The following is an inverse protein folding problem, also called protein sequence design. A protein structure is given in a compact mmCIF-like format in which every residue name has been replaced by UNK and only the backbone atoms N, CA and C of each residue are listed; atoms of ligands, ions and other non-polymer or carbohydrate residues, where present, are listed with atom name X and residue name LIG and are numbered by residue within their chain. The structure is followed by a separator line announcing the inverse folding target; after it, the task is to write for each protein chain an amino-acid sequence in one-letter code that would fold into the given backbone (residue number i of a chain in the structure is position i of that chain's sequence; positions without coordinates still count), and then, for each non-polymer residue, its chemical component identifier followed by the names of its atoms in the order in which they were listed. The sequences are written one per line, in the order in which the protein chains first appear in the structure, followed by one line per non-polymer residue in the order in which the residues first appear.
data_IF_356113559264
#
_entry.id   IF_356113559264
#
_cell.length_a   1.000
_cell.length_b   1.000
_cell.length_c   1.000
_cell.angle_alpha   90.00
_cell.angle_beta   90.00
_cell.angle_gamma   90.00
#
_symmetry.space_group_name_H-M   'P 1'
#
loop_
_entity.id
_entity.type
_entity.pdbx_description
1 polymer ?
#
# COMPACT_ATOMS: atom_id res chain seq x y z
N UNK A 1 -10.06 12.50 2.77
CA UNK A 1 -9.02 13.06 3.12
C UNK A 1 -8.12 12.76 1.67
N UNK A 2 -7.89 13.27 1.01
CA UNK A 2 -6.24 12.85 -0.23
C UNK A 2 -5.42 12.94 -0.13
N UNK A 3 -4.83 12.09 0.02
CA UNK A 3 -3.67 11.35 0.32
C UNK A 3 -2.05 11.33 -0.75
N UNK A 4 -2.47 12.25 -1.56
CA UNK A 4 -1.54 12.70 -3.05
C UNK A 4 -0.60 13.42 -2.47
N UNK A 5 -0.37 14.46 -1.95
CA UNK A 5 0.61 15.28 -0.99
C UNK A 5 1.07 15.00 0.07
N UNK A 6 0.95 13.71 0.51
CA UNK A 6 1.41 12.98 1.94
C UNK A 6 2.14 11.85 1.15
N UNK A 7 2.10 11.02 0.17
CA UNK A 7 3.01 9.40 -0.23
C UNK A 7 3.86 9.81 -0.86
N UNK A 8 3.28 11.18 -1.51
CA UNK A 8 4.81 11.32 -2.56
C UNK A 8 6.19 12.11 -2.11
N UNK A 9 6.06 12.12 -0.99
CA UNK A 9 7.18 13.01 -0.24
C UNK A 9 7.59 12.38 1.10
N UNK A 10 9.31 11.76 1.36
CA UNK A 10 9.45 11.02 2.23
C UNK A 10 9.30 11.90 3.75
N UNK A 11 9.32 13.35 4.05
CA UNK A 11 9.16 14.33 4.76
C UNK A 11 7.70 14.15 5.76
N UNK A 12 6.85 13.50 4.71
CA UNK A 12 5.59 14.19 5.06
C UNK A 12 5.01 12.81 5.97
N UNK A 13 5.46 11.33 5.32
CA UNK A 13 4.64 10.17 5.55
C UNK A 13 4.84 10.03 7.05
N UNK A 14 6.12 10.29 7.57
CA UNK A 14 6.36 10.15 9.37
C UNK A 14 5.49 11.04 10.40
N UNK A 15 5.29 11.57 10.01
CA UNK A 15 4.34 12.71 10.53
C UNK A 15 2.87 12.35 10.41
N UNK A 16 2.48 12.33 9.55
CA UNK A 16 1.08 11.24 8.55
C UNK A 16 0.82 10.27 9.93
N UNK A 17 1.65 9.36 9.88
CA UNK A 17 1.59 7.91 10.73
C UNK A 17 1.57 8.05 12.02
N UNK A 18 2.83 9.39 12.61
CA UNK A 18 2.80 9.04 14.26
C UNK A 18 0.97 10.17 14.60
N UNK A 19 0.73 10.82 13.53
CA UNK A 19 -0.81 11.66 13.99
C UNK A 19 -1.85 10.77 13.97
N UNK A 20 -2.12 9.90 12.87
CA UNK A 20 -3.36 8.93 12.19
C UNK A 20 -3.27 8.08 13.17
N UNK A 21 -2.06 7.06 13.61
CA UNK A 21 -2.22 5.98 13.60
C UNK A 21 -1.70 5.66 15.39
N UNK A 22 -2.39 4.22 15.52
CA UNK A 22 -2.29 3.65 17.05
C UNK A 22 -0.92 2.47 16.90
N UNK A 23 -0.48 2.26 17.81
CA UNK A 23 0.39 0.83 18.14
C UNK A 23 -0.96 -0.55 17.86
N UNK A 24 -0.27 -1.05 16.94
CA UNK A 24 -1.00 -2.35 16.25
C UNK A 24 -0.31 -3.94 16.44
N UNK A 25 -1.06 -4.25 17.03
CA UNK A 25 -0.09 -6.02 17.05
C UNK A 25 -1.58 -6.74 16.45
N UNK A 26 -1.46 -6.99 15.12
CA UNK A 26 -1.69 -8.02 14.80
C UNK A 26 -1.54 -9.74 15.14
N UNK A 27 -2.04 -10.41 15.73
CA UNK A 27 -1.95 -12.00 15.58
C UNK A 27 -1.28 -12.53 15.05
N UNK A 28 -0.33 -13.07 14.48
CA UNK A 28 -0.33 -14.36 13.92
C UNK A 28 -1.37 -15.03 13.19
N UNK A 29 -2.08 -15.99 14.76
CA UNK A 29 -3.75 -16.15 14.41
C UNK A 29 -4.34 -15.59 13.36
N UNK A 30 -4.51 -14.40 13.99
CA UNK A 30 -5.31 -13.74 13.09
C UNK A 30 -4.96 -13.37 11.77
N UNK A 31 -4.12 -12.96 11.34
CA UNK A 31 -3.09 -12.83 10.02
C UNK A 31 -3.45 -14.49 9.09
N UNK A 32 -3.29 -15.36 9.75
CA UNK A 32 -3.50 -16.81 9.32
C UNK A 32 -4.96 -16.86 8.90
N UNK A 33 -5.83 -16.61 9.92
CA UNK A 33 -7.63 -16.86 9.68
C UNK A 33 -8.05 -16.18 9.08
N UNK A 34 -7.52 -14.88 8.88
CA UNK A 34 -8.38 -14.01 7.73
C UNK A 34 -7.59 -14.13 6.47
N UNK A 35 -6.31 -14.81 6.01
CA UNK A 35 -5.56 -14.81 5.09
C UNK A 35 -5.30 -13.74 5.09
N UNK A 36 -4.70 -12.43 5.79
CA UNK A 36 -4.34 -11.31 5.36
C UNK A 36 -3.43 -10.92 4.62
N UNK A 37 -3.56 -9.95 3.66
CA UNK A 37 -2.74 -9.61 2.69
C UNK A 37 -0.96 -9.43 3.08
N UNK A 38 -1.31 -8.72 4.53
CA UNK A 38 -0.02 -8.11 5.52
C UNK A 38 0.37 -9.78 5.96
N UNK A 39 -0.09 -10.77 5.74
CA UNK A 39 0.16 -11.81 6.39
C UNK A 39 2.53 -11.87 6.40
N UNK A 40 2.98 -12.02 5.06
CA UNK A 40 4.15 -11.88 4.68
C UNK A 40 4.84 -10.43 5.48
N UNK A 41 4.21 -9.40 5.88
CA UNK A 41 4.92 -8.17 5.78
C UNK A 41 4.89 -7.53 7.34
N UNK A 42 5.58 -6.63 7.50
CA UNK A 42 5.59 -6.41 9.04
C UNK A 42 4.56 -5.26 8.99
N UNK A 43 4.08 -5.29 10.11
CA UNK A 43 3.04 -4.04 10.43
C UNK A 43 2.69 -3.69 12.13
N UNK A 44 3.05 -2.35 12.69
CA UNK A 44 2.83 -2.27 13.89
C UNK A 44 1.95 -1.28 14.27
N UNK A 45 1.59 -0.62 13.20
CA UNK A 45 0.62 0.65 13.14
C UNK A 45 -0.60 -0.02 12.36
N UNK A 46 -2.03 0.94 13.21
CA UNK A 46 -3.23 1.14 12.30
C UNK A 46 -3.93 2.67 12.56
N UNK A 47 -4.78 2.90 11.64
CA UNK A 47 -5.70 3.84 12.09
C UNK A 47 -6.33 3.82 13.22
N UNK A 48 -6.29 4.99 13.39
CA UNK A 48 -6.86 5.45 15.22
C UNK A 48 -8.58 5.96 15.03
N UNK A 49 -8.86 6.38 13.62
CA UNK A 49 -10.06 7.42 13.35
C UNK A 49 -11.05 6.53 12.52
N UNK A 50 -11.99 5.77 12.83
CA UNK A 50 -13.12 4.74 12.55
C UNK A 50 -14.03 5.91 11.64
N UNK A 51 -14.33 5.64 10.28
CA UNK A 51 -15.37 6.51 9.74
C UNK A 51 -14.23 7.59 8.66
N UNK A 52 -13.59 8.34 9.27
CA UNK A 52 -12.77 8.65 7.85
C UNK A 52 -12.15 8.79 6.48
N UNK A 53 -13.12 9.22 5.75
CA UNK A 53 -12.96 8.34 4.14
C UNK A 53 -11.07 8.88 3.64
N UNK A 54 -10.00 7.77 3.22
CA UNK A 54 -9.40 8.49 2.74
C UNK A 54 -9.46 7.78 0.95
N UNK A 55 -8.88 8.65 0.71
CA UNK A 55 -8.45 8.44 -0.92
C UNK A 55 -6.64 8.78 -1.66
N UNK A 56 -6.86 8.26 -3.27
CA UNK A 56 -5.69 8.26 -3.62
C UNK A 56 -5.78 8.72 -5.11
N UNK A 57 -5.73 9.61 -5.67
CA UNK A 57 -5.94 10.26 -7.10
C UNK A 57 -7.60 9.99 -7.46
N UNK A 58 -8.80 10.53 -6.13
CA UNK A 58 -10.42 10.49 -6.25
C UNK A 58 -10.40 9.19 -6.15
N UNK A 59 -9.33 7.43 -6.11
CA UNK A 59 -9.70 6.66 -5.51
C UNK A 59 -9.99 6.11 -4.42
N UNK A 60 -11.62 5.49 -3.81
CA UNK A 60 -11.15 5.22 -2.35
C UNK A 60 -10.39 4.21 -1.58
N UNK A 61 -9.63 4.60 -0.47
CA UNK A 61 -8.83 3.72 0.14
C UNK A 61 -9.98 2.77 1.22
N UNK A 62 -9.72 1.30 1.25
CA UNK A 62 -10.51 0.55 2.11
C UNK A 62 -9.89 0.72 3.26
N UNK A 63 -8.76 0.48 3.36
CA UNK A 63 -8.06 0.23 4.74
C UNK A 63 -6.40 0.71 4.70
N UNK A 64 -5.88 1.35 5.78
CA UNK A 64 -4.21 1.75 5.98
C UNK A 64 -4.10 0.63 6.79
N UNK A 65 -2.97 0.45 6.90
CA UNK A 65 -1.22 0.07 7.71
C UNK A 65 -0.10 0.90 7.61
N UNK A 66 0.41 0.65 8.39
CA UNK A 66 1.94 1.19 8.68
C UNK A 66 2.48 -0.01 9.19
N UNK A 67 3.89 0.39 9.14
CA UNK A 67 5.22 -0.07 9.62
C UNK A 67 5.88 1.20 10.05
N UNK A 68 6.43 1.27 11.19
CA UNK A 68 7.39 2.14 11.81
C UNK A 68 8.63 1.36 12.05
N UNK A 69 9.90 1.31 11.94
CA UNK A 69 11.13 1.01 12.45
C UNK A 69 11.67 2.17 13.02
N UNK A 70 11.67 3.31 13.53
CA UNK A 70 12.10 3.98 13.85
C UNK A 70 11.13 5.50 13.62
N UNK A 71 12.04 6.63 14.14
CA UNK A 71 11.54 7.94 13.58
C UNK A 71 11.56 8.28 12.33
N UNK A 72 12.41 7.47 11.34
CA UNK A 72 12.60 7.79 9.74
C UNK A 72 12.49 6.81 8.76
N UNK A 73 12.64 5.59 9.31
CA UNK A 73 12.17 4.54 8.42
C UNK A 73 10.54 4.32 8.40
N UNK A 74 9.80 4.04 7.44
CA UNK A 74 8.11 3.78 7.41
C UNK A 74 8.05 3.10 6.57
N UNK A 75 7.08 2.02 6.62
CA UNK A 75 6.39 1.66 5.23
C UNK A 75 4.93 2.08 5.57
N UNK A 76 3.81 2.62 4.69
CA UNK A 76 2.54 2.82 4.23
C UNK A 76 2.09 1.81 3.38
N UNK A 77 0.94 0.67 3.83
CA UNK A 77 0.09 -0.06 2.71
C UNK A 77 -1.05 0.16 2.49
N UNK A 78 -1.60 0.72 1.57
CA UNK A 78 -2.81 1.40 1.41
C UNK A 78 -3.60 0.55 0.10
N UNK A 79 -4.95 0.05 1.14
CA UNK A 79 -5.50 -1.15 -0.05
C UNK A 79 -6.78 -0.78 -0.45
N UNK A 80 -6.60 -0.90 -1.59
CA UNK A 80 -7.51 -0.17 -2.65
C UNK A 80 -7.99 -1.59 -3.89
N UNK A 81 -9.54 -1.45 -3.86
CA UNK A 81 -10.47 -1.97 -4.88
C UNK A 81 -10.19 -0.93 -6.78
N UNK A 82 -9.22 -1.42 -7.27
CA UNK A 82 -9.32 -0.91 -8.36
C UNK A 82 -9.75 -1.62 -9.72
N UNK A 83 -10.58 -0.71 -10.49
CA UNK A 83 -10.37 -1.34 -11.86
C UNK A 83 -9.74 -0.49 -13.25
N UNK A 84 -10.11 -0.70 -14.13
CA UNK A 84 -9.21 0.25 -15.61
C UNK A 84 -9.18 1.88 -15.12
N UNK A 85 -10.21 2.32 -15.02
CA UNK A 85 -10.82 3.47 -14.86
C UNK A 85 -9.80 3.92 -13.79
N UNK A 86 -9.73 3.44 -12.43
CA UNK A 86 -8.73 3.75 -11.40
C UNK A 86 -7.78 3.49 -11.31
N UNK A 87 -7.14 2.82 -12.01
CA UNK A 87 -5.62 2.07 -12.75
C UNK A 87 -5.19 3.61 -13.54
N UNK A 88 -5.90 3.82 -14.25
CA UNK A 88 -5.58 4.98 -15.12
C UNK A 88 -5.66 6.49 -14.18
N UNK A 89 -6.40 6.81 -13.22
CA UNK A 89 -6.28 7.86 -12.57
C UNK A 89 -4.74 7.63 -11.72
N UNK A 90 -4.48 6.70 -11.26
CA UNK A 90 -3.03 6.48 -10.14
C UNK A 90 -1.81 6.79 -10.91
N UNK A 91 -1.81 6.26 -12.48
CA UNK A 91 -0.71 6.32 -13.06
C UNK A 91 -0.57 8.02 -13.47
N UNK A 92 -1.58 8.63 -13.91
CA UNK A 92 -1.66 10.27 -14.07
C UNK A 92 -1.68 10.40 -13.02
N UNK A 93 -1.75 10.68 -12.06
CA UNK A 93 -1.18 11.11 -10.26
C UNK A 93 0.27 11.13 -10.03
N UNK A 94 1.12 9.53 -10.55
CA UNK A 94 2.03 9.51 -10.13
C UNK A 94 2.90 10.00 -11.26
N UNK A 95 2.44 9.62 -12.23
CA UNK A 95 3.16 9.44 -14.25
C UNK A 95 3.23 8.33 -14.10
N UNK A 96 4.15 7.83 -15.66
CA UNK A 96 3.94 6.55 -15.99
C UNK A 96 5.21 5.91 -15.01
N UNK A 97 4.84 4.27 -14.65
CA UNK A 97 5.79 3.65 -13.75
C UNK A 97 7.29 3.48 -14.40
N UNK A 98 8.00 3.28 -13.96
CA UNK A 98 9.94 3.05 -14.15
C UNK A 98 9.76 1.79 -14.46
N UNK A 99 9.57 0.26 -14.32
CA UNK A 99 9.40 -0.73 -14.53
C UNK A 99 8.68 -1.42 -15.82
N UNK A 100 7.83 -1.00 -16.46
CA UNK A 100 7.02 -0.80 -17.32
C UNK A 100 7.32 -0.19 -18.63
N UNK A 101 7.12 -0.76 -19.85
CA UNK A 101 6.55 -0.26 -21.27
C UNK A 101 5.45 0.32 -21.37
N UNK A 102 5.31 1.35 -21.81
CA UNK A 102 3.48 2.06 -22.65
C UNK A 102 3.16 0.59 -22.56
N UNK A 103 3.76 -0.82 -23.66
CA UNK A 103 2.57 -1.50 -24.68
C UNK A 103 2.35 -2.33 -23.11
N UNK A 104 3.46 -2.87 -21.88
CA UNK A 104 3.47 -3.85 -21.31
C UNK A 104 1.57 -3.24 -20.26
N UNK A 105 1.88 -1.50 -20.49
CA UNK A 105 0.92 -1.29 -19.63
C UNK A 105 -0.44 -1.48 -19.72
N UNK A 106 -0.57 -1.18 -21.44
CA UNK A 106 -1.62 -0.93 -22.13
C UNK A 106 -2.41 -2.62 -21.85
N UNK A 107 -1.56 -3.25 -22.06
CA UNK A 107 -2.14 -4.73 -22.04
C UNK A 107 -1.82 -5.30 -21.20
N UNK A 108 -1.82 -4.60 -19.68
CA UNK A 108 -1.55 -5.26 -18.52
C UNK A 108 -0.52 -6.72 -18.42
N UNK A 109 0.15 -6.32 -18.84
CA UNK A 109 1.86 -7.45 -18.71
C UNK A 109 2.69 -7.32 -17.87
N UNK A 110 2.28 -7.03 -16.29
CA UNK A 110 2.87 -6.84 -15.48
C UNK A 110 2.56 -7.19 -14.33
N UNK A 111 3.70 -7.69 -13.69
CA UNK A 111 3.25 -8.03 -11.77
C UNK A 111 2.70 -7.06 -10.77
N UNK A 112 3.39 -5.81 -11.02
CA UNK A 112 3.87 -4.88 -10.50
C UNK A 112 3.79 -3.47 -11.16
N UNK A 113 3.50 -2.09 -10.24
CA UNK A 113 3.89 -0.86 -10.96
C UNK A 113 4.86 -0.11 -9.69
N UNK A 114 6.02 0.64 -10.18
CA UNK A 114 6.77 0.70 -9.29
C UNK A 114 7.05 2.09 -9.73
N UNK A 115 7.63 3.62 -8.71
CA UNK A 115 7.45 4.61 -8.95
C UNK A 115 8.84 4.83 -7.63
N UNK A 116 10.14 5.69 -8.50
CA UNK A 116 10.97 6.07 -7.23
C UNK A 116 10.89 7.90 -7.29
N UNK A 117 9.85 8.19 -6.70
CA UNK A 117 10.19 9.24 -6.11
C UNK A 117 11.70 9.87 -4.83
N UNK A 118 12.12 11.25 -4.94
CA UNK A 118 13.26 11.21 -3.80
C UNK A 118 12.65 10.76 -2.73
N UNK A 119 13.49 9.91 -2.25
CA UNK A 119 13.34 8.61 -0.79
C UNK A 119 12.36 8.28 -0.46
N UNK A 120 11.49 7.81 -1.52
CA UNK A 120 10.66 6.82 -1.33
C UNK A 120 10.55 5.74 -2.55
N UNK A 121 10.02 4.74 -2.22
CA UNK A 121 9.74 3.70 -3.39
C UNK A 121 8.16 3.51 -3.15
N UNK A 122 7.26 3.38 -4.23
CA UNK A 122 5.92 3.25 -4.19
C UNK A 122 5.78 2.06 -5.04
N UNK A 123 5.17 1.25 -4.77
CA UNK A 123 4.52 0.35 -5.35
C UNK A 123 2.96 -0.07 -5.56
N UNK A 124 2.77 -0.70 -6.64
CA UNK A 124 1.57 -1.06 -6.93
C UNK A 124 1.42 -2.36 -7.01
N UNK A 125 1.11 -3.98 -6.55
CA UNK A 125 0.83 -4.70 -7.02
C UNK A 125 -0.80 -5.49 -6.33
N UNK A 126 -1.50 -6.14 -7.41
CA UNK A 126 -2.16 -7.01 -6.87
C UNK A 126 -2.43 -7.77 -5.77
N UNK A 127 -3.31 -7.96 -4.80
CA UNK A 127 -3.52 -9.31 -4.19
C UNK A 127 -4.82 -10.27 -4.27
N UNK A 128 -4.02 -11.57 -4.68
CA UNK A 128 -4.64 -12.77 -4.23
C UNK A 128 -5.92 -13.20 -3.84
N UNK A 129 -5.61 -12.63 -2.52
CA UNK A 129 -6.22 -13.52 -1.19
C UNK A 129 -7.08 -12.58 -0.32
N UNK A 130 -8.31 -12.98 -0.47
CA UNK A 130 -9.26 -12.39 0.34
C UNK A 130 -10.71 -12.75 -0.26
N UNK A 131 -11.92 -12.94 0.39
CA UNK A 131 -13.02 -13.42 0.33
C UNK A 131 -14.19 -12.96 -0.29
N UNK A 132 -14.10 -12.08 -0.90
CA UNK A 132 -14.87 -11.50 -1.80
C UNK A 132 -14.41 -10.77 -3.16
N UNK A 133 -14.45 -11.07 -4.33
CA UNK A 133 -14.14 -9.92 -5.51
C UNK A 133 -15.45 -9.05 -5.68
N UNK A 134 -14.94 -7.74 -5.84
CA UNK A 134 -16.15 -7.10 -6.36
C UNK A 134 -16.30 -7.70 -7.95
N UNK A 135 -17.18 -8.00 -8.77
CA UNK A 135 -16.53 -7.99 -10.24
C UNK A 135 -16.25 -6.77 -10.99
N UNK A 136 -15.32 -7.16 -12.38
CA UNK A 136 -14.56 -6.20 -13.03
C UNK A 136 -13.48 -5.13 -11.71
N UNK A 137 -13.15 -5.67 -10.65
CA UNK A 137 -12.24 -4.41 -9.90
C UNK A 137 -11.26 -5.82 -9.28
N UNK A 138 -10.01 -4.94 -9.10
CA UNK A 138 -8.83 -6.19 -8.47
C UNK A 138 -8.51 -5.31 -7.17
N UNK A 139 -8.39 -6.13 -6.11
CA UNK A 139 -8.08 -6.13 -4.52
C UNK A 139 -6.55 -5.84 -4.84
N UNK A 140 -5.80 -4.51 -5.18
CA UNK A 140 -4.65 -3.87 -4.77
C UNK A 140 -3.77 -3.00 -3.83
N UNK A 141 -2.78 -3.28 -3.03
CA UNK A 141 -1.91 -2.74 -2.33
C UNK A 141 -1.20 -1.80 -3.40
N UNK A 142 -0.82 -0.44 -2.51
CA UNK A 142 -0.22 0.40 -2.89
C UNK A 142 0.95 0.97 -1.23
N UNK A 143 2.13 -0.24 -1.80
CA UNK A 143 3.36 -0.03 -0.47
C UNK A 143 4.09 1.18 -0.74
N UNK A 144 4.09 1.80 -0.05
CA UNK A 144 4.96 3.57 0.28
C UNK A 144 5.75 3.44 1.21
N UNK A 145 7.06 3.34 0.63
CA UNK A 145 8.36 2.93 1.78
C UNK A 145 9.84 4.11 1.56
N UNK A 146 10.63 4.20 2.43
CA UNK A 146 11.67 4.22 2.26
C UNK A 146 12.86 3.61 2.86
N UNK A 147 12.43 2.29 2.55
CA UNK A 147 13.08 0.91 3.98
C UNK A 147 13.21 0.01 2.41
N UNK A 148 14.77 -0.44 2.66
CA UNK A 148 14.64 -1.28 1.64
C UNK A 148 13.92 -2.72 2.11
N UNK A 149 13.02 -3.27 0.64
CA UNK A 149 12.08 -4.67 0.85
C UNK A 149 12.41 -5.49 2.10
N UNK A 150 13.81 -6.27 1.92
CA UNK A 150 14.16 -7.57 3.08
C UNK A 150 13.76 -7.06 4.48
N UNK A 151 13.33 -5.69 4.45
CA UNK A 151 13.20 -4.90 5.73
C UNK A 151 12.09 -5.28 6.70
N UNK A 152 10.65 -5.37 5.23
CA UNK A 152 9.19 -5.51 5.62
C UNK A 152 9.11 -6.89 5.68
N UNK A 153 9.71 -7.93 5.15
CA UNK A 153 9.59 -9.56 4.96
C UNK A 153 9.15 -9.58 6.69
N UNK A 154 8.12 -10.60 7.26
CA UNK A 154 8.37 -11.12 8.24
C UNK A 154 9.40 -12.68 7.94
N UNK A 155 10.37 -12.64 8.78
CA UNK A 155 11.35 -13.90 8.36
C UNK A 155 10.87 -14.61 9.12
N UNK A 156 9.81 -14.59 10.54
CA UNK A 156 9.50 -16.02 11.21
C UNK A 156 8.63 -16.99 10.07
N UNK A 157 9.38 -17.91 10.26
CA UNK A 157 8.47 -19.57 9.60
C UNK A 157 7.33 -19.46 10.15
N UNK A 158 6.48 -19.62 9.26
CA UNK A 158 4.72 -19.74 9.55
C UNK A 158 4.87 -21.43 9.53
N UNK A 159 5.54 -21.93 11.28
CA UNK A 159 5.43 -23.59 11.14
C UNK A 159 3.99 -23.76 11.74
#
# INVERSE_FOLDING_TARGET
MELDKIITKESTVPGFIDENFSDFAMSKMEKQKTRHPLILNKVNRKLVQPGKAYMLFGNPINDIYAFRKDERSFCLYLFLSIDAGSLGHIVDGFGMPQNVTAEDYETRDFDFLAWHPPGIDILLYEYRWGAVQEPGKTKSIIEVTNMHHDDLLCTERIS
#
